data_IF_325175075997
#
_entry.id   IF_325175075997
#
_cell.length_a   1.000
_cell.length_b   1.000
_cell.length_c   1.000
_cell.angle_alpha   90.00
_cell.angle_beta   90.00
_cell.angle_gamma   90.00
#
_symmetry.space_group_name_H-M   'P 1'
#
loop_
_entity.id
_entity.type
_entity.pdbx_description
1 polymer ?
#
# COMPACT_ATOMS: atom_id res chain seq x y z
N UNK A 1 11.75 -19.82 -37.69
CA UNK A 1 11.89 -20.54 -36.57
C UNK A 1 10.19 -19.55 -36.24
N UNK A 2 9.07 -20.39 -35.72
CA UNK A 2 8.67 -19.72 -35.00
C UNK A 2 9.08 -19.65 -33.39
N UNK A 3 9.49 -18.26 -32.69
CA UNK A 3 9.48 -18.26 -31.13
C UNK A 3 8.48 -18.88 -30.51
N UNK A 4 8.14 -20.02 -30.20
CA UNK A 4 6.66 -19.62 -29.24
C UNK A 4 6.49 -18.67 -28.03
N UNK A 5 5.69 -17.50 -28.69
CA UNK A 5 5.15 -17.34 -27.46
C UNK A 5 4.55 -17.38 -26.19
N UNK A 6 6.01 -17.60 -24.94
CA UNK A 6 5.40 -17.93 -24.09
C UNK A 6 5.00 -17.18 -23.71
N UNK A 7 3.55 -17.34 -23.44
CA UNK A 7 2.33 -16.90 -22.67
C UNK A 7 2.72 -16.28 -20.98
N UNK A 8 2.36 -15.06 -21.14
CA UNK A 8 2.54 -14.67 -19.76
C UNK A 8 1.95 -15.11 -18.94
N UNK A 9 2.00 -15.41 -17.51
CA UNK A 9 0.75 -15.86 -16.79
C UNK A 9 0.58 -15.30 -15.75
N UNK A 10 -0.76 -14.33 -15.87
CA UNK A 10 -1.46 -13.57 -14.65
C UNK A 10 -0.49 -14.26 -13.22
N UNK A 11 -0.07 -13.61 -12.26
CA UNK A 11 0.49 -14.30 -10.70
C UNK A 11 -0.96 -14.61 -9.86
N UNK A 12 -1.91 -14.28 -10.33
CA UNK A 12 -3.52 -14.48 -9.25
C UNK A 12 -3.98 -15.66 -10.09
N UNK A 13 -4.55 -15.42 -11.70
CA UNK A 13 -5.53 -16.00 -12.68
C UNK A 13 -4.35 -17.08 -13.21
N UNK A 14 -3.27 -17.53 -13.33
CA UNK A 14 -2.58 -18.08 -13.68
C UNK A 14 -2.82 -18.42 -15.26
N UNK A 15 -4.13 -19.33 -15.35
CA UNK A 15 -4.44 -19.77 -16.80
C UNK A 15 -5.39 -19.05 -17.99
N UNK A 16 -5.66 -17.18 -17.36
CA UNK A 16 -6.40 -16.07 -17.96
C UNK A 16 -5.47 -15.62 -18.78
N UNK A 17 -6.43 -15.18 -19.81
CA UNK A 17 -5.67 -14.34 -21.17
C UNK A 17 -4.91 -13.46 -20.31
N UNK A 18 -3.67 -12.52 -20.87
CA UNK A 18 -3.10 -11.47 -20.72
C UNK A 18 -2.41 -10.63 -22.19
N UNK A 19 -3.23 -9.65 -22.02
CA UNK A 19 -2.72 -8.75 -22.89
C UNK A 19 -1.40 -7.41 -22.73
N UNK A 20 -0.81 -7.04 -23.64
CA UNK A 20 0.49 -5.87 -23.25
C UNK A 20 -0.57 -4.85 -22.84
N UNK A 21 -0.34 -4.58 -22.03
CA UNK A 21 -0.75 -2.92 -21.09
C UNK A 21 0.21 -1.63 -21.63
N UNK A 22 1.82 -1.98 -21.50
CA UNK A 22 2.25 -0.83 -22.03
C UNK A 22 4.09 -1.41 -21.76
N UNK A 23 4.88 0.05 -21.39
CA UNK A 23 6.05 -0.95 -20.78
C UNK A 23 6.36 0.43 -19.89
N UNK A 24 7.92 0.29 -19.25
CA UNK A 24 8.19 1.17 -18.50
C UNK A 24 9.67 0.63 -17.98
N UNK A 25 10.82 1.38 -18.30
CA UNK A 25 12.13 1.11 -18.35
C UNK A 25 12.58 -0.11 -19.19
N UNK A 26 12.37 0.29 -20.19
CA UNK A 26 12.60 -1.29 -21.07
C UNK A 26 11.77 -2.47 -20.96
N UNK A 27 10.87 -2.36 -19.67
CA UNK A 27 9.93 -3.84 -19.28
C UNK A 27 8.59 -3.63 -19.81
N UNK A 28 8.31 -5.12 -20.37
CA UNK A 28 6.76 -4.84 -20.68
C UNK A 28 5.97 -4.70 -19.69
N UNK A 29 4.54 -4.16 -19.82
CA UNK A 29 3.67 -4.59 -18.51
C UNK A 29 2.49 -5.22 -19.09
N UNK A 30 1.62 -6.38 -18.49
CA UNK A 30 1.05 -6.96 -19.02
C UNK A 30 -0.38 -6.87 -17.98
N UNK A 31 -1.45 -6.57 -18.43
CA UNK A 31 -2.71 -7.02 -17.70
C UNK A 31 -3.43 -7.81 -18.20
N UNK A 32 -4.35 -8.52 -16.66
CA UNK A 32 -5.07 -9.69 -16.80
C UNK A 32 -6.44 -9.48 -17.19
N UNK A 33 -7.07 -9.97 -18.30
CA UNK A 33 -8.40 -10.43 -18.42
C UNK A 33 -9.49 -10.67 -17.96
N UNK A 34 -8.65 -11.35 -16.89
CA UNK A 34 -9.87 -11.35 -15.86
C UNK A 34 -9.81 -11.17 -14.36
N UNK A 35 -9.21 -10.85 -14.07
CA UNK A 35 -8.83 -9.87 -12.82
C UNK A 35 -7.97 -8.56 -12.90
N UNK A 36 -8.14 -8.16 -13.99
CA UNK A 36 -7.31 -6.29 -14.03
C UNK A 36 -5.95 -6.08 -14.18
N UNK A 37 -5.44 -7.05 -13.16
CA UNK A 37 -4.05 -6.94 -12.16
C UNK A 37 -3.34 -6.57 -13.13
N UNK A 38 -2.43 -5.34 -13.11
CA UNK A 38 -1.55 -4.97 -14.67
C UNK A 38 0.21 -5.52 -13.19
N UNK A 39 0.78 -6.38 -14.44
CA UNK A 39 2.11 -6.44 -13.75
C UNK A 39 3.35 -6.57 -14.77
N UNK A 40 4.78 -6.58 -14.33
CA UNK A 40 5.56 -6.80 -14.98
C UNK A 40 5.81 -8.65 -15.62
N UNK A 41 6.25 -9.06 -16.41
CA UNK A 41 6.72 -10.60 -16.79
C UNK A 41 7.56 -10.89 -15.09
N UNK A 42 7.10 -11.75 -14.30
CA UNK A 42 7.45 -11.46 -13.15
C UNK A 42 8.58 -13.46 -13.41
N UNK A 43 8.69 -13.58 -14.65
CA UNK A 43 9.61 -15.12 -14.52
C UNK A 43 11.22 -15.24 -14.14
N UNK A 44 11.40 -13.50 -14.84
CA UNK A 44 12.76 -13.31 -14.26
C UNK A 44 13.02 -12.33 -13.35
N UNK A 45 11.82 -11.63 -12.67
CA UNK A 45 12.12 -11.54 -11.78
C UNK A 45 12.97 -11.91 -10.04
N UNK A 46 14.08 -10.99 -9.72
CA UNK A 46 14.45 -11.09 -8.64
C UNK A 46 13.73 -10.16 -7.62
N UNK A 47 13.13 -10.51 -6.33
CA UNK A 47 12.61 -9.53 -5.72
C UNK A 47 13.32 -8.59 -5.02
N UNK A 48 12.96 -7.15 -4.71
CA UNK A 48 14.12 -6.32 -4.01
C UNK A 48 14.40 -6.49 -2.86
N UNK A 49 15.60 -6.24 -2.05
CA UNK A 49 15.84 -6.67 -1.00
C UNK A 49 15.76 -5.93 -0.01
N UNK A 50 14.52 -5.55 0.68
CA UNK A 50 14.00 -4.46 1.22
C UNK A 50 14.82 -4.46 2.52
N UNK A 51 15.74 -5.63 3.57
CA UNK A 51 16.37 -5.80 4.40
C UNK A 51 17.19 -4.51 4.89
N UNK A 52 17.68 -3.92 3.55
CA UNK A 52 18.30 -2.85 4.09
C UNK A 52 17.54 -1.53 3.59
N UNK A 53 16.15 -0.99 3.27
CA UNK A 53 15.63 -0.09 2.91
C UNK A 53 15.71 1.20 3.98
N UNK A 54 16.11 0.74 5.06
CA UNK A 54 15.94 1.59 6.01
C UNK A 54 17.08 2.47 6.53
N UNK A 55 17.75 1.55 5.62
CA UNK A 55 19.43 2.13 5.63
C UNK A 55 19.45 4.12 5.88
N UNK A 56 18.86 4.79 5.08
CA UNK A 56 18.63 6.38 5.47
C UNK A 56 18.39 6.83 6.42
N UNK A 57 17.76 5.72 7.45
CA UNK A 57 17.29 6.29 8.97
C UNK A 57 18.79 6.47 9.99
N UNK A 58 19.86 5.99 9.66
CA UNK A 58 20.80 5.89 10.69
C UNK A 58 21.13 7.26 11.25
N UNK A 59 20.86 8.16 10.50
CA UNK A 59 21.02 9.17 10.95
C UNK A 59 19.74 10.25 11.25
N UNK A 60 19.01 9.32 12.01
CA UNK A 60 17.95 10.06 12.65
C UNK A 60 17.80 10.10 13.95
N UNK A 61 17.49 11.45 14.68
CA UNK A 61 17.40 11.83 16.02
C UNK A 61 15.87 11.22 16.94
N UNK A 62 15.70 11.46 17.89
CA UNK A 62 14.84 11.72 18.17
C UNK A 62 13.25 12.46 17.93
N UNK A 63 13.91 13.78 17.38
CA UNK A 63 12.75 14.81 16.54
C UNK A 63 12.37 14.65 15.45
N UNK A 64 13.05 13.73 14.86
CA UNK A 64 13.08 13.50 13.18
C UNK A 64 11.95 12.12 13.19
N UNK A 65 12.18 10.79 14.57
CA UNK A 65 11.28 10.08 14.85
C UNK A 65 9.29 10.83 15.53
N UNK A 66 9.67 11.44 16.52
CA UNK A 66 8.65 11.98 16.70
C UNK A 66 7.90 12.96 15.79
N UNK A 67 8.28 13.18 14.89
CA UNK A 67 7.91 14.13 13.46
C UNK A 67 7.23 13.06 12.79
N UNK A 68 7.75 11.92 12.34
CA UNK A 68 7.24 11.08 11.61
C UNK A 68 6.31 10.15 12.32
N UNK A 69 5.36 10.25 13.76
CA UNK A 69 4.93 9.54 14.16
C UNK A 69 3.51 10.72 14.61
N UNK A 70 4.06 12.19 14.50
CA UNK A 70 2.64 13.44 14.53
C UNK A 70 2.02 13.65 13.40
N UNK A 71 3.04 13.35 12.05
CA UNK A 71 2.32 13.91 10.76
C UNK A 71 1.46 12.67 10.38
N UNK A 72 1.62 11.56 11.00
CA UNK A 72 0.99 10.42 10.66
C UNK A 72 -0.76 10.60 11.50
N UNK A 73 -0.48 10.91 12.74
CA UNK A 73 -1.50 10.68 13.96
C UNK A 73 -2.75 10.97 13.39
N UNK A 74 -3.19 11.91 12.78
CA UNK A 74 -4.35 12.49 12.52
C UNK A 74 -4.99 11.52 11.54
N UNK A 75 -4.56 11.29 10.77
CA UNK A 75 -4.90 10.74 9.53
C UNK A 75 -5.19 9.07 10.25
N UNK A 76 -4.54 8.18 10.62
CA UNK A 76 -4.13 7.02 11.20
C UNK A 76 -5.52 6.98 12.60
N UNK A 77 -5.09 7.93 13.44
CA UNK A 77 -6.45 8.11 14.62
C UNK A 77 -8.21 7.51 13.97
N UNK A 78 -8.24 8.58 12.52
CA UNK A 78 -9.77 8.34 12.07
C UNK A 78 -9.40 7.23 11.26
N UNK A 79 -8.86 6.38 10.47
CA UNK A 79 -8.61 5.26 10.22
C UNK A 79 -8.57 4.15 11.45
N UNK A 80 -8.53 4.22 12.23
CA UNK A 80 -8.20 3.24 13.52
C UNK A 80 -9.68 3.32 14.30
N UNK A 81 -10.30 4.82 13.91
CA UNK A 81 -11.80 5.19 14.61
C UNK A 81 -13.18 4.34 13.28
N UNK A 82 -12.57 4.48 12.11
CA UNK A 82 -13.18 3.34 10.95
C UNK A 82 -13.21 1.87 11.38
N UNK A 83 -12.09 1.09 11.62
CA UNK A 83 -11.81 0.41 12.03
C UNK A 83 -12.64 -0.61 13.51
N UNK A 84 -12.70 0.61 14.48
CA UNK A 84 -13.47 0.21 15.47
C UNK A 84 -14.86 0.52 15.24
N UNK A 85 -15.30 0.88 14.26
CA UNK A 85 -16.77 0.96 13.92
C UNK A 85 -17.40 -0.25 13.17
N UNK A 86 -16.25 -1.18 12.63
CA UNK A 86 -16.60 -2.08 11.88
C UNK A 86 -16.70 -3.82 12.72
N UNK A 87 -15.99 -3.35 13.84
CA UNK A 87 -15.51 -4.82 14.49
C UNK A 87 -15.39 -4.07 16.19
N UNK A 88 -15.48 -5.54 17.37
CA UNK A 88 -15.32 -5.24 18.32
C UNK A 88 -14.27 -5.18 19.16
N UNK A 89 -13.04 -6.09 18.16
CA UNK A 89 -12.12 -6.59 18.58
C UNK A 89 -11.47 -5.26 18.19
N UNK A 90 -10.18 -5.59 19.53
CA UNK A 90 -9.15 -4.48 18.98
C UNK A 90 -7.29 -5.00 18.96
N UNK A 91 -7.41 -6.15 18.85
CA UNK A 91 -6.14 -7.16 18.20
C UNK A 91 -5.82 -6.59 16.73
N UNK A 92 -4.78 -5.87 16.36
CA UNK A 92 -4.08 -5.79 15.15
C UNK A 92 -2.83 -5.71 14.60
N UNK A 93 -2.92 -6.79 13.09
CA UNK A 93 -1.17 -6.82 13.25
C UNK A 93 -1.14 -5.78 12.02
N UNK A 94 -0.17 -5.08 11.48
CA UNK A 94 0.88 -4.31 10.72
C UNK A 94 1.72 -5.26 9.53
N UNK A 95 1.50 -5.35 8.62
CA UNK A 95 2.18 -6.29 7.44
C UNK A 95 3.05 -5.17 7.09
N UNK A 96 4.32 -5.27 7.01
CA UNK A 96 5.36 -4.03 6.44
C UNK A 96 5.04 -2.66 7.36
N UNK A 97 5.59 -3.12 8.63
CA UNK A 97 5.27 -1.91 9.68
C UNK A 97 6.27 -0.80 9.39
N UNK A 98 7.68 -1.06 9.09
CA UNK A 98 8.52 0.07 8.82
C UNK A 98 8.90 -0.06 10.38
N UNK A 99 9.40 0.76 10.79
CA UNK A 99 9.56 1.77 12.15
C UNK A 99 8.52 1.25 13.00
N UNK A 100 6.97 1.53 12.90
CA UNK A 100 5.92 1.33 13.44
C UNK A 100 5.70 2.11 14.21
N UNK A 101 5.39 3.15 12.98
CA UNK A 101 4.61 4.38 13.65
C UNK A 101 3.18 4.33 13.38
N UNK A 102 2.50 3.18 12.62
CA UNK A 102 1.18 3.17 12.62
C UNK A 102 1.01 2.42 13.66
N UNK A 103 2.00 1.22 14.44
CA UNK A 103 1.78 0.69 15.14
C UNK A 103 1.79 1.62 16.56
N UNK A 104 2.72 2.38 16.70
CA UNK A 104 2.94 3.37 17.87
C UNK A 104 1.54 4.01 18.19
N UNK A 105 1.17 5.00 17.23
CA UNK A 105 0.03 5.52 17.08
C UNK A 105 -1.42 4.51 17.61
N UNK A 106 -1.55 3.64 17.17
CA UNK A 106 -2.55 2.11 17.55
C UNK A 106 -2.38 1.95 18.82
N UNK A 107 -1.39 1.76 19.48
CA UNK A 107 -0.88 1.67 20.92
C UNK A 107 -1.67 2.57 21.99
N UNK A 108 -1.37 4.02 21.30
CA UNK A 108 -1.84 5.24 22.33
C UNK A 108 -3.22 5.25 21.74
N UNK A 109 -3.31 4.75 20.56
CA UNK A 109 -5.32 4.88 20.59
C UNK A 109 -5.94 3.35 21.67
N UNK A 110 -4.91 2.67 22.31
CA UNK A 110 -5.60 1.43 23.17
C UNK A 110 -5.72 0.23 21.68
N UNK A 111 -5.04 -0.04 20.92
CA UNK A 111 -5.00 -0.98 20.32
C UNK A 111 -4.17 -2.34 20.49
N UNK A 112 -4.08 -2.97 21.21
CA UNK A 112 -3.24 -4.48 20.66
C UNK A 112 -2.33 -4.34 19.43
N UNK A 113 -1.49 -4.11 19.19
CA UNK A 113 -1.02 -3.86 17.76
C UNK A 113 0.45 -4.67 17.96
N UNK A 114 0.58 -5.91 16.41
CA UNK A 114 2.35 -5.79 16.76
C UNK A 114 2.83 -5.54 15.20
N UNK A 115 3.98 -5.35 14.77
CA UNK A 115 4.07 -5.36 13.41
C UNK A 115 4.76 -6.76 12.52
N UNK A 116 5.00 -6.57 11.48
CA UNK A 116 5.20 -7.77 10.88
C UNK A 116 6.26 -6.44 9.92
N UNK A 117 7.67 -7.20 10.11
CA UNK A 117 8.89 -6.34 9.10
C UNK A 117 9.75 -7.31 8.98
N UNK A 118 10.43 -6.89 8.01
CA UNK A 118 11.50 -7.37 6.93
C UNK A 118 13.43 -7.12 7.49
N UNK A 119 12.86 -5.69 7.54
CA UNK A 119 14.22 -4.88 7.66
C UNK A 119 14.76 -4.96 9.08
N UNK A 120 15.56 -5.34 9.52
CA UNK A 120 16.33 -5.30 10.69
C UNK A 120 16.30 -4.05 11.33
N UNK A 121 16.57 -3.11 10.55
CA UNK A 121 17.18 -1.30 11.37
C UNK A 121 15.14 -0.81 11.32
N UNK A 122 14.26 -1.61 10.57
CA UNK A 122 13.37 -0.76 10.74
C UNK A 122 12.62 -1.31 12.42
N UNK A 123 12.99 -2.61 12.52
CA UNK A 123 12.40 -3.12 13.52
C UNK A 123 13.11 -2.85 15.11
N UNK A 124 14.31 -2.48 14.67
CA UNK A 124 15.10 -1.71 16.02
C UNK A 124 15.04 -0.63 16.20
N UNK A 125 14.42 0.37 15.38
CA UNK A 125 13.86 1.63 15.83
C UNK A 125 12.67 1.71 15.90
N UNK A 126 11.78 0.43 15.89
CA UNK A 126 10.66 0.64 16.80
C UNK A 126 10.37 0.07 17.78
N UNK A 127 11.24 -1.14 17.79
CA UNK A 127 11.27 -1.29 19.59
C UNK A 127 11.93 -0.72 20.57
N UNK A 128 13.36 -0.09 20.14
CA UNK A 128 13.67 0.92 21.24
C UNK A 128 13.22 2.45 21.61
N UNK A 129 12.54 2.93 20.40
CA UNK A 129 12.62 4.40 20.21
C UNK A 129 10.92 4.49 20.24
N UNK A 130 9.68 3.44 19.55
CA UNK A 130 8.82 3.46 20.00
C UNK A 130 7.67 2.45 20.80
N UNK A 131 8.87 1.64 21.46
CA UNK A 131 8.01 0.62 22.22
C UNK A 131 6.94 -0.19 21.33
N UNK A 132 7.69 -0.82 19.91
CA UNK A 132 6.84 -1.13 19.25
C UNK A 132 7.13 -2.97 19.39
N UNK A 133 5.98 -4.17 19.39
CA UNK A 133 6.35 -5.23 19.48
C UNK A 133 6.45 -6.00 17.94
N UNK A 134 7.33 -6.77 16.83
CA UNK A 134 7.42 -6.95 15.82
C UNK A 134 7.23 -9.07 16.25
N UNK A 135 6.64 -9.09 15.25
CA UNK A 135 6.80 -11.06 15.31
C UNK A 135 6.44 -11.30 13.60
N UNK A 136 6.89 -12.45 13.70
CA UNK A 136 6.68 -13.42 11.59
C UNK A 136 5.45 -13.65 11.58
N UNK A 137 5.31 -13.61 10.51
CA UNK A 137 3.99 -13.88 10.31
C UNK A 137 3.67 -14.90 10.43
N UNK A 138 4.32 -15.86 10.35
CA UNK A 138 4.58 -17.53 10.14
C UNK A 138 4.07 -17.70 11.81
N UNK A 139 4.57 -16.86 13.11
CA UNK A 139 4.34 -17.68 14.35
C UNK A 139 3.02 -16.98 14.91
N UNK A 140 2.59 -16.04 13.73
CA UNK A 140 1.13 -15.38 14.39
C UNK A 140 -0.14 -16.73 14.20
N UNK A 141 -0.45 -17.08 15.13
CA UNK A 141 -1.41 -17.93 15.33
C UNK A 141 -2.46 -17.71 14.45
N UNK A 142 -3.22 -18.81 13.99
CA UNK A 142 -4.54 -18.59 13.47
C UNK A 142 -5.61 -18.63 13.66
N UNK A 143 -6.64 -17.50 13.17
CA UNK A 143 -7.40 -16.99 13.33
C UNK A 143 -7.51 -16.48 15.01
N UNK A 144 -6.47 -15.20 15.08
CA UNK A 144 -5.96 -14.62 16.22
C UNK A 144 -6.31 -13.40 16.18
N UNK A 145 -6.18 -12.83 15.08
CA UNK A 145 -6.02 -11.22 15.02
C UNK A 145 -7.86 -10.74 14.41
N UNK A 146 -8.21 -9.79 14.69
CA UNK A 146 -9.79 -8.39 14.49
C UNK A 146 -9.31 -7.84 13.88
N UNK A 147 -7.64 -7.27 13.00
CA UNK A 147 -7.59 -6.70 12.02
C UNK A 147 -5.73 -6.98 11.41
N UNK A 148 -6.12 -6.99 10.10
CA UNK A 148 -4.86 -6.95 9.64
C UNK A 148 -4.85 -5.56 8.56
N UNK A 149 -3.61 -4.91 8.89
CA UNK A 149 -3.10 -3.79 7.69
C UNK A 149 -2.39 -3.92 7.02
N UNK A 150 -2.01 -3.84 5.56
CA UNK A 150 -1.35 -4.40 4.74
C UNK A 150 -0.97 -3.05 3.49
N UNK A 151 -0.28 -2.19 3.99
CA UNK A 151 -0.05 -0.98 3.78
C UNK A 151 0.90 -0.78 2.75
N UNK A 152 1.52 -0.90 1.54
CA UNK A 152 2.55 -0.42 0.50
C UNK A 152 3.68 -1.70 0.82
N UNK A 153 2.73 -2.83 0.55
CA UNK A 153 3.94 -4.25 0.63
C UNK A 153 2.99 -4.98 -0.79
N UNK A 154 1.47 -4.93 -0.82
CA UNK A 154 0.86 -5.92 -2.08
C UNK A 154 1.23 -5.76 -3.28
N UNK A 155 1.68 -4.61 -3.79
CA UNK A 155 2.44 -3.84 -5.28
C UNK A 155 4.37 -4.66 -4.78
N UNK A 156 4.44 -4.93 -3.96
CA UNK A 156 6.32 -5.49 -4.14
C UNK A 156 6.22 -6.84 -4.05
N UNK A 157 4.87 -7.80 -3.85
CA UNK A 157 5.46 -9.31 -3.72
C UNK A 157 5.10 -9.85 -5.05
N UNK A 158 5.61 -11.13 -5.55
CA UNK A 158 5.53 -11.82 -6.67
C UNK A 158 4.37 -12.71 -6.77
N UNK A 159 4.28 -13.07 -5.36
CA UNK A 159 2.29 -13.55 -5.43
C UNK A 159 1.38 -13.21 -4.52
N UNK A 160 0.98 -12.14 -4.45
CA UNK A 160 0.05 -11.42 -3.93
C UNK A 160 -1.37 -12.15 -3.83
N UNK A 161 -1.57 -13.28 -4.29
CA UNK A 161 -2.15 -14.37 -3.70
C UNK A 161 -1.74 -15.27 -2.28
N UNK A 162 -0.91 -15.72 -2.38
CA UNK A 162 -0.40 -16.60 -1.34
C UNK A 162 -0.29 -15.40 0.03
N UNK A 163 0.38 -14.02 -0.25
CA UNK A 163 0.54 -13.49 1.09
C UNK A 163 -1.01 -13.10 1.32
N UNK A 164 -1.79 -12.75 0.87
CA UNK A 164 -3.52 -12.02 1.02
C UNK A 164 -3.79 -13.78 1.91
N UNK A 165 -3.76 -14.93 1.40
CA UNK A 165 -4.59 -16.09 2.11
C UNK A 165 -3.47 -16.34 3.65
N UNK A 166 -2.39 -16.09 3.69
CA UNK A 166 -1.46 -15.95 4.63
C UNK A 166 -1.91 -14.92 5.73
N UNK A 167 -2.50 -13.97 5.03
CA UNK A 167 -3.10 -12.36 6.53
C UNK A 167 -4.69 -13.23 6.14
N UNK A 168 -5.05 -14.01 5.96
CA UNK A 168 -6.41 -14.47 5.94
C UNK A 168 -6.36 -15.90 6.69
N UNK A 169 -5.19 -16.31 7.22
CA UNK A 169 -5.42 -17.33 8.00
C UNK A 169 -4.90 -16.78 9.73
N UNK A 170 -4.24 -15.74 9.68
CA UNK A 170 -4.21 -15.37 10.92
C UNK A 170 -5.30 -14.34 11.37
N UNK A 171 -6.32 -13.74 10.48
CA UNK A 171 -7.68 -13.11 10.67
C UNK A 171 -8.88 -14.15 11.38
N UNK A 172 -9.39 -13.88 12.39
CA UNK A 172 -10.39 -13.92 13.14
C UNK A 172 -11.89 -14.35 12.25
N UNK A 173 -12.91 -15.05 12.17
CA UNK A 173 -13.73 -15.13 11.57
C UNK A 173 -14.59 -13.69 11.42
N UNK A 174 -15.14 -13.44 10.35
CA UNK A 174 -15.07 -11.96 10.07
C UNK A 174 -14.44 -10.67 10.52
N UNK A 175 -13.11 -10.76 10.75
CA UNK A 175 -12.48 -10.03 11.03
C UNK A 175 -11.94 -8.79 9.91
N UNK A 176 -11.15 -8.19 9.53
CA UNK A 176 -11.29 -6.71 8.54
C UNK A 176 -9.70 -7.27 8.18
N UNK A 177 -9.38 -7.34 7.23
CA UNK A 177 -7.93 -6.78 6.11
C UNK A 177 -8.34 -5.00 5.77
N UNK A 178 -7.43 -4.48 5.57
CA UNK A 178 -7.13 -3.23 4.83
C UNK A 178 -6.02 -3.70 3.95
N UNK A 179 -6.38 -3.32 2.69
CA UNK A 179 -4.88 -2.99 2.14
C UNK A 179 -4.79 -1.35 1.26
N UNK A 180 -3.89 -1.16 1.11
CA UNK A 180 -3.60 0.09 0.93
C UNK A 180 -2.28 -0.07 -0.31
N UNK A 181 -2.90 0.47 -1.21
CA UNK A 181 -1.55 0.35 -2.68
C UNK A 181 -1.42 1.69 -3.83
N UNK A 182 -0.72 1.80 -3.97
CA UNK A 182 -0.33 2.57 -5.43
C UNK A 182 -1.70 2.62 -6.10
N UNK A 183 -2.50 3.53 -6.86
CA UNK A 183 -3.46 3.44 -7.97
C UNK A 183 -2.60 3.31 -9.26
N UNK A 184 -2.67 2.11 -10.11
CA UNK A 184 -1.71 2.15 -11.22
C UNK A 184 -1.86 3.18 -12.62
N UNK A 185 -3.05 4.25 -12.35
CA UNK A 185 -2.93 5.15 -13.45
C UNK A 185 -3.64 6.34 -12.51
N UNK A 186 -3.30 7.27 -11.33
CA UNK A 186 -4.03 8.43 -11.13
C UNK A 186 -4.29 9.41 -11.81
N UNK A 187 -5.19 10.21 -11.68
CA UNK A 187 -5.55 10.98 -12.34
C UNK A 187 -4.22 12.05 -12.72
N UNK A 188 -3.33 12.39 -11.49
CA UNK A 188 -1.90 13.40 -11.75
C UNK A 188 -1.15 12.72 -12.31
N UNK A 189 -1.18 11.75 -12.68
CA UNK A 189 -0.02 10.74 -13.94
C UNK A 189 -0.68 11.09 -14.83
N UNK A 190 -2.43 10.82 -15.25
CA UNK A 190 -2.44 10.47 -16.78
C UNK A 190 -2.06 12.22 -17.29
N UNK A 191 -3.23 13.37 -16.59
CA UNK A 191 -2.79 14.79 -16.61
C UNK A 191 -1.27 15.15 -17.31
N UNK A 192 -0.77 14.46 -16.55
CA UNK A 192 0.85 14.92 -16.73
C UNK A 192 1.48 14.57 -17.78
N UNK A 193 1.43 12.90 -18.58
CA UNK A 193 1.74 12.51 -19.29
C UNK A 193 1.13 12.31 -21.16
N UNK A 194 -0.33 13.30 -20.90
CA UNK A 194 -1.33 13.70 -21.90
C UNK A 194 -0.26 15.31 -22.26
N UNK A 195 -0.30 15.88 -21.08
CA UNK A 195 0.17 17.17 -21.38
C UNK A 195 1.78 16.89 -22.22
N UNK A 196 2.69 16.43 -21.27
CA UNK A 196 3.88 16.23 -21.70
C UNK A 196 4.35 15.26 -22.35
N UNK A 197 3.75 14.64 -23.12
CA UNK A 197 3.35 13.34 -24.27
C UNK A 197 4.37 12.26 -24.11
N UNK A 198 4.56 12.03 -22.61
CA UNK A 198 5.36 11.00 -22.01
C UNK A 198 5.09 10.05 -21.97
N UNK A 199 4.87 8.63 -22.79
CA UNK A 199 3.74 7.07 -22.38
C UNK A 199 4.30 6.13 -21.42
N UNK A 200 5.92 6.52 -21.14
CA UNK A 200 6.55 5.96 -20.46
C UNK A 200 6.57 5.76 -19.04
N UNK A 201 6.26 7.28 -18.60
CA UNK A 201 5.64 7.48 -17.49
C UNK A 201 4.28 7.23 -16.65
N UNK A 202 3.22 6.60 -17.57
CA UNK A 202 1.85 6.46 -16.76
C UNK A 202 1.80 5.81 -15.64
N UNK A 203 2.15 5.47 -14.77
CA UNK A 203 1.85 4.61 -14.31
C UNK A 203 2.69 4.15 -12.78
N UNK A 204 1.57 3.66 -11.64
CA UNK A 204 2.71 3.66 -10.34
C UNK A 204 3.53 2.11 -10.42
N UNK A 205 3.93 1.52 -11.64
CA UNK A 205 4.27 0.59 -11.69
C UNK A 205 6.19 0.73 -11.89
N UNK A 206 6.64 0.61 -11.43
CA UNK A 206 8.29 0.63 -11.44
C UNK A 206 9.58 -0.44 -11.05
N UNK A 207 10.22 -1.27 -11.97
CA UNK A 207 11.13 -1.88 -11.19
C UNK A 207 12.34 -1.30 -10.59
N UNK A 208 12.82 -2.13 -9.28
CA UNK A 208 12.70 -3.53 -8.97
C UNK A 208 11.25 -3.47 -7.88
N UNK A 209 10.57 -1.83 -7.82
CA UNK A 209 10.44 -1.99 -6.12
C UNK A 209 8.78 -2.14 -6.48
N UNK A 210 7.58 -1.67 -7.64
CA UNK A 210 6.50 -1.58 -7.51
C UNK A 210 6.35 -3.13 -9.10
N UNK A 211 6.25 -4.54 -8.48
CA UNK A 211 5.78 -4.99 -9.62
C UNK A 211 4.69 -4.89 -10.28
N UNK A 212 3.50 -5.03 -9.23
CA UNK A 212 2.32 -5.12 -9.32
C UNK A 212 1.44 -3.52 -9.39
N UNK A 213 0.50 -3.80 -10.08
CA UNK A 213 -0.23 -2.41 -10.24
C UNK A 213 -1.82 -2.51 -9.92
N UNK A 214 -2.18 -2.19 -9.15
CA UNK A 214 -4.14 -1.67 -8.60
C UNK A 214 -4.97 -0.65 -9.48
N UNK A 215 -5.87 -1.05 -9.70
CA UNK A 215 -6.96 -0.42 -9.63
C UNK A 215 -7.98 -0.81 -8.11
N UNK A 216 -9.21 0.21 -7.85
CA UNK A 216 -10.42 -0.55 -7.21
C UNK A 216 -10.51 -1.98 -7.48
N UNK A 217 -10.81 -2.03 -8.56
CA UNK A 217 -11.52 -3.11 -9.57
C UNK A 217 -11.10 -4.27 -9.20
N UNK A 218 -9.24 -4.15 -9.77
CA UNK A 218 -8.37 -5.40 -9.54
C UNK A 218 -8.20 -5.62 -8.07
N UNK A 219 -7.89 -4.86 -7.32
CA UNK A 219 -8.03 -4.65 -6.18
C UNK A 219 -8.68 -5.67 -5.36
N UNK A 220 -10.16 -5.68 -5.84
CA UNK A 220 -11.23 -6.17 -5.33
C UNK A 220 -11.18 -7.71 -5.63
N UNK A 221 -11.59 -8.18 -6.75
CA UNK A 221 -10.94 -9.64 -7.05
C UNK A 221 -10.20 -10.11 -6.76
N UNK A 222 -8.51 -9.44 -6.67
CA UNK A 222 -7.47 -10.55 -5.89
C UNK A 222 -7.69 -10.63 -4.78
N UNK A 223 -8.61 -10.00 -3.99
CA UNK A 223 -9.35 -10.07 -2.49
C UNK A 223 -10.21 -11.25 -2.72
N UNK A 224 -11.07 -11.18 -3.08
CA UNK A 224 -12.08 -11.94 -3.51
C UNK A 224 -11.96 -13.80 -3.66
N UNK A 225 -10.67 -13.69 -4.61
CA UNK A 225 -9.91 -14.66 -5.06
C UNK A 225 -9.30 -15.26 -3.89
N UNK A 226 -8.76 -14.56 -2.82
CA UNK A 226 -8.32 -15.03 -1.68
C UNK A 226 -8.68 -15.06 -0.54
N UNK A 227 -10.39 -15.32 -0.73
CA UNK A 227 -11.52 -15.70 0.39
C UNK A 227 -12.24 -14.33 1.82
N UNK A 228 -11.99 -13.24 0.36
CA UNK A 228 -12.22 -11.58 1.31
C UNK A 228 -13.53 -11.51 0.65
N UNK A 229 -14.49 -10.78 1.07
CA UNK A 229 -15.44 -9.56 0.69
C UNK A 229 -15.35 -9.01 0.96
N UNK A 230 -15.31 -7.25 0.00
CA UNK A 230 -15.59 -6.34 0.03
C UNK A 230 -16.16 -5.80 0.57
N UNK A 231 -15.93 -5.13 1.40
CA UNK A 231 -16.45 -4.23 2.50
C UNK A 231 -16.72 -2.66 1.84
N UNK A 232 -15.35 -2.17 1.52
CA UNK A 232 -15.68 -1.02 0.88
C UNK A 232 -14.11 -1.00 -0.09
N UNK A 233 -14.20 -0.37 -1.45
CA UNK A 233 -13.05 0.51 -2.58
C UNK A 233 -13.02 1.36 -2.53
N UNK A 234 -12.32 2.26 -2.04
CA UNK A 234 -12.21 3.78 -2.38
C UNK A 234 -10.83 4.05 -2.61
N UNK A 235 -10.57 5.22 -3.55
CA UNK A 235 -9.78 6.13 -3.98
C UNK A 235 -8.96 6.99 -2.74
N UNK A 236 -7.85 7.49 -2.50
CA UNK A 236 -7.16 8.44 -1.44
C UNK A 236 -6.68 9.20 -2.08
N UNK A 237 -6.25 10.47 -2.21
CA UNK A 237 -5.20 11.35 -2.86
C UNK A 237 -4.00 11.33 -1.51
N UNK A 238 -3.14 11.13 -2.37
CA UNK A 238 -1.31 11.46 -1.23
C UNK A 238 -1.52 12.78 -0.58
N UNK A 239 -1.88 13.98 -1.25
CA UNK A 239 -2.21 15.34 -0.72
C UNK A 239 -3.13 15.65 -0.21
N UNK A 240 -3.88 14.79 0.26
CA UNK A 240 -4.85 15.09 1.64
C UNK A 240 -4.03 14.79 2.70
N UNK A 241 -3.30 13.82 2.89
CA UNK A 241 -2.09 13.68 3.63
C UNK A 241 -0.78 14.96 4.32
N UNK A 242 -0.90 16.01 3.02
CA UNK A 242 0.06 16.97 3.21
C UNK A 242 -0.88 18.28 3.58
N UNK A 243 -2.64 17.99 3.78
CA UNK A 243 -3.63 18.98 4.50
C UNK A 243 -3.25 19.38 6.38
N UNK A 244 -2.66 18.43 6.80
CA UNK A 244 -2.84 18.61 7.55
C UNK A 244 -1.51 19.86 8.42
N UNK A 245 -2.29 20.58 9.11
CA UNK A 245 -1.93 21.76 9.45
C UNK A 245 -0.20 21.91 9.86
N UNK A 246 -0.08 20.63 10.77
CA UNK A 246 1.40 20.76 11.42
C UNK A 246 2.23 20.35 10.39
N UNK A 247 1.76 20.02 9.29
CA UNK A 247 2.68 19.34 8.02
C UNK A 247 2.85 21.08 6.96
N UNK A 248 1.60 21.77 7.46
CA UNK A 248 1.87 22.83 6.42
C UNK A 248 2.51 23.90 6.95
N UNK A 249 2.27 23.93 8.56
CA UNK A 249 3.34 24.81 9.43
C UNK A 249 4.97 24.38 9.48
N UNK A 250 5.12 23.30 8.62
CA UNK A 250 6.79 22.75 8.73
C UNK A 250 7.18 23.05 7.63
N UNK A 251 6.25 22.94 6.46
CA UNK A 251 6.86 23.43 5.10
C UNK A 251 6.29 24.95 4.74
N UNK A 252 5.25 25.58 5.48
CA UNK A 252 5.20 26.90 5.17
C UNK A 252 6.14 27.64 5.43
N UNK A 253 7.37 27.53 6.45
CA UNK A 253 8.25 28.48 7.18
C UNK A 253 9.70 27.93 5.84
N UNK A 254 9.50 27.48 4.79
CA UNK A 254 11.18 26.70 4.35
C UNK A 254 10.69 26.91 2.52
N UNK A 255 9.44 27.76 2.23
CA UNK A 255 8.77 27.86 0.39
C UNK A 255 8.04 29.33 0.55
N UNK A 256 8.78 29.56 -1.33
CA UNK A 256 8.26 30.47 -1.63
C UNK A 256 6.72 29.93 -2.32
N UNK A 257 6.20 31.44 -3.23
CA UNK A 257 5.11 31.36 -3.32
C UNK A 257 4.63 30.33 -4.38
N UNK A 258 6.00 30.55 -5.35
CA UNK A 258 5.83 30.00 -6.43
C UNK A 258 5.60 27.87 -5.91
N UNK A 259 5.79 27.46 -4.56
CA UNK A 259 5.74 26.20 -4.34
C UNK A 259 4.01 26.29 -3.34
N UNK A 260 3.83 27.38 -3.15
CA UNK A 260 2.17 27.40 -2.82
C UNK A 260 1.20 26.88 -3.79
N UNK A 261 1.30 27.56 -4.86
CA UNK A 261 0.50 27.99 -5.77
C UNK A 261 0.11 26.11 -6.59
N UNK A 262 1.76 25.72 -6.77
CA UNK A 262 1.80 23.95 -7.06
C UNK A 262 1.19 23.68 -6.17
N UNK A 263 1.64 23.40 -5.17
CA UNK A 263 0.61 22.66 -3.90
C UNK A 263 -0.86 22.62 -3.96
N UNK A 264 -1.39 23.85 -4.00
CA UNK A 264 -2.99 23.95 -4.46
C UNK A 264 -3.07 23.56 -5.96
N UNK A 265 -2.86 23.98 -7.01
CA UNK A 265 -3.12 23.02 -8.36
C UNK A 265 -2.83 21.69 -7.98
N UNK A 266 -2.33 21.01 -7.12
CA UNK A 266 -1.61 19.26 -7.02
C UNK A 266 -3.26 18.94 -5.69
N UNK A 267 -3.55 19.54 -5.28
CA UNK A 267 -4.58 19.19 -4.36
C UNK A 267 -6.18 18.95 -4.71
N UNK A 268 -6.27 20.24 -5.82
CA UNK A 268 -7.54 20.09 -7.02
C UNK A 268 -7.40 18.61 -7.55
N UNK A 269 -6.20 18.64 -8.30
CA UNK A 269 -6.01 17.45 -9.53
C UNK A 269 -5.97 16.16 -8.32
N UNK A 270 -5.57 15.73 -7.58
CA UNK A 270 -6.04 14.89 -6.22
C UNK A 270 -7.47 14.91 -5.87
N UNK A 271 -8.08 15.58 -5.24
CA UNK A 271 -9.63 15.65 -5.15
C UNK A 271 -10.46 15.24 -6.41
N UNK A 272 -10.35 16.18 -7.26
CA UNK A 272 -10.51 15.21 -9.28
C UNK A 272 -10.52 14.12 -8.60
N UNK A 273 -9.55 13.70 -8.70
CA UNK A 273 -9.03 11.72 -8.95
C UNK A 273 -9.87 11.47 -8.13
N UNK A 274 -9.75 11.56 -6.62
CA UNK A 274 -10.25 11.06 -5.72
C UNK A 274 -11.86 10.78 -5.92
N UNK A 275 -12.57 11.53 -6.40
CA UNK A 275 -14.14 11.89 -6.85
C UNK A 275 -14.02 11.17 -8.34
N UNK A 276 -13.29 11.00 -9.00
CA UNK A 276 -13.43 10.01 -10.09
C UNK A 276 -13.10 8.82 -10.13
N UNK A 277 -12.35 8.47 -9.04
CA UNK A 277 -11.89 6.56 -8.61
C UNK A 277 -10.78 6.92 -9.25
N UNK A 278 -9.66 7.78 -9.53
CA UNK A 278 -8.70 8.36 -9.87
C UNK A 278 -7.62 8.70 -9.03
N UNK A 279 -7.73 8.66 -7.72
CA UNK A 279 -6.74 8.69 -6.71
C UNK A 279 -5.33 8.36 -6.91
N UNK A 280 -4.32 8.71 -5.92
CA UNK A 280 -3.24 8.55 -6.03
C UNK A 280 -3.21 6.90 -5.59
N UNK A 281 -3.85 6.30 -4.68
CA UNK A 281 -3.80 5.16 -3.56
C UNK A 281 -5.08 4.51 -4.08
N UNK A 282 -4.92 3.33 -3.86
CA UNK A 282 -6.34 2.35 -3.65
C UNK A 282 -5.98 1.95 -1.89
N UNK A 283 -7.44 1.98 -1.63
CA UNK A 283 -8.19 1.61 -0.62
C UNK A 283 -8.96 0.65 -0.19
N UNK A 284 -8.80 -0.65 0.13
CA UNK A 284 -9.49 -1.70 0.21
C UNK A 284 -9.98 -1.96 1.49
N UNK A 285 -11.42 -1.82 2.41
CA UNK A 285 -11.13 -2.91 3.48
C UNK A 285 -11.79 -3.99 3.11
N UNK A 286 -11.97 -5.16 3.51
CA UNK A 286 -12.10 -6.27 3.17
C UNK A 286 -12.77 -7.03 4.54
N UNK A 287 -13.61 -8.07 4.77
CA UNK A 287 -13.92 -8.84 5.49
C UNK A 287 -13.50 -10.67 5.03
N UNK A 288 -13.19 -11.26 5.98
CA UNK A 288 -12.65 -12.96 5.70
C UNK A 288 -14.39 -13.15 5.49
N UNK A 289 -14.21 -13.79 4.20
CA UNK A 289 -15.11 -14.75 4.03
C UNK A 289 -15.37 -15.74 5.03
N UNK A 290 -16.70 -16.87 5.16
CA UNK A 290 -16.93 -17.78 5.97
C UNK A 290 -16.15 -19.13 5.03
N UNK A 291 -15.87 -19.62 6.07
CA UNK A 291 -14.91 -21.25 5.66
C UNK A 291 -16.30 -21.62 4.67
#
# INVERSE_FOLDING_TARGET
>A
MSVSASTIRCPVCVDSATSRWGSRGGHAIFECGACGLTFFDLSSFTAHDYRDYYRYTETWNETDIVYEVEVRRRRTVRQLRRLASMIPGRRLLDIGAGPGYFCRIALDEGWDTEGVEISARAVEIGRDRLGVSYIDLEAVPAASVDVVCCRHVVEHVADPLGLLRALRRVLKPGGVLVVHAPHREPLSFVLRNRLLRRPDTLCALYLPDHVLGFTGSSLARVAKRAGFDALSVETTGKWSAYSDPFFLRHHIRQRTFLTLSRHVTRQLVDSVGVWLGQGDWVVGHFRKSPD
#
